data_IF_019568925207
#
_entry.id   IF_019568925207
#
_cell.length_a   1.000
_cell.length_b   1.000
_cell.length_c   1.000
_cell.angle_alpha   90.00
_cell.angle_beta   90.00
_cell.angle_gamma   90.00
#
_symmetry.space_group_name_H-M   'P 1'
#
loop_
_entity.id
_entity.type
_entity.pdbx_description
1 polymer ?
#
# COMPACT_ATOMS: atom_id res chain seq x y z
N UNK A 1 13.86 -13.40 -6.35
CA UNK A 1 12.87 -13.18 -7.11
C UNK A 1 13.49 -11.19 -7.16
N UNK A 2 13.17 -10.47 -8.14
CA UNK A 2 13.50 -9.34 -7.92
C UNK A 2 11.88 -8.61 -8.42
N UNK A 3 11.14 -7.58 -7.46
CA UNK A 3 10.09 -6.73 -7.58
C UNK A 3 10.47 -5.48 -7.30
N UNK A 4 9.55 -5.21 -8.58
CA UNK A 4 9.03 -3.32 -8.28
C UNK A 4 8.21 -2.53 -7.54
N UNK A 5 8.95 -1.88 -6.32
CA UNK A 5 7.83 -1.42 -5.37
C UNK A 5 7.31 -0.03 -5.59
N UNK A 6 5.92 -0.28 -6.08
CA UNK A 6 5.62 1.01 -5.98
C UNK A 6 4.06 1.21 -5.37
N UNK A 7 3.97 3.40 -5.22
CA UNK A 7 2.87 3.52 -4.55
C UNK A 7 1.52 2.79 -5.23
N UNK A 8 0.68 2.20 -4.47
CA UNK A 8 -0.76 2.21 -4.92
C UNK A 8 -1.92 2.70 -4.02
N UNK A 9 -2.73 3.39 -4.49
CA UNK A 9 -3.91 3.75 -3.64
C UNK A 9 -4.43 3.01 -2.77
N UNK A 10 -4.81 3.41 -1.66
CA UNK A 10 -6.40 2.31 -0.65
C UNK A 10 -7.11 1.62 -1.69
N UNK A 11 -7.58 2.00 -3.17
CA UNK A 11 -8.58 1.15 -3.20
C UNK A 11 -8.23 0.10 -4.91
N UNK A 12 -7.07 -0.04 -4.87
CA UNK A 12 -6.63 -1.48 -5.83
C UNK A 12 -6.86 -2.84 -5.37
N UNK A 13 -8.01 -2.71 -6.24
CA UNK A 13 -8.10 -4.62 -5.75
C UNK A 13 -7.12 -5.82 -6.67
N UNK A 14 -6.12 -6.31 -6.02
CA UNK A 14 -5.31 -7.50 -6.99
C UNK A 14 -5.77 -8.21 -6.20
N UNK A 15 -5.95 -10.23 -7.11
CA UNK A 15 -6.79 -11.38 -6.70
C UNK A 15 -5.60 -11.85 -5.56
N UNK A 16 -6.44 -12.94 -4.88
CA UNK A 16 -6.25 -13.63 -3.69
C UNK A 16 -5.49 -15.14 -4.57
N UNK A 17 -3.87 -15.65 -4.12
CA UNK A 17 -3.34 -16.80 -4.21
C UNK A 17 -3.45 -17.29 -2.91
N UNK A 18 -3.01 -18.72 -3.10
CA UNK A 18 -3.25 -19.84 -2.07
C UNK A 18 -1.49 -19.21 -1.62
N UNK A 19 -1.45 -20.05 0.01
CA UNK A 19 -0.32 -19.70 0.37
C UNK A 19 0.69 -21.61 0.45
N UNK A 20 1.90 -20.62 0.34
CA UNK A 20 3.21 -21.55 0.61
C UNK A 20 4.08 -20.59 1.57
N UNK A 21 4.78 -21.35 2.46
CA UNK A 21 5.79 -20.77 3.90
C UNK A 21 6.82 -20.10 2.93
N UNK A 22 8.09 -20.69 2.20
CA UNK A 22 8.72 -20.39 2.23
C UNK A 22 9.29 -19.27 0.59
N UNK A 23 8.53 -18.88 -0.06
CA UNK A 23 8.35 -18.34 -1.70
C UNK A 23 7.16 -17.03 -1.47
N UNK A 24 7.31 -16.30 -1.86
CA UNK A 24 6.32 -15.45 -2.44
C UNK A 24 5.22 -16.01 -3.33
N UNK A 25 4.33 -16.43 -3.04
CA UNK A 25 3.33 -16.58 -4.42
C UNK A 25 2.80 -15.24 -5.30
N UNK A 26 2.44 -15.41 -6.26
CA UNK A 26 2.16 -14.43 -7.08
C UNK A 26 0.61 -13.62 -6.24
N UNK A 27 0.42 -12.68 -5.27
CA UNK A 27 -0.49 -12.41 -4.90
C UNK A 27 -0.58 -12.47 -3.35
N UNK A 28 0.64 -12.68 -2.65
CA UNK A 28 0.74 -12.57 -1.38
C UNK A 28 0.83 -10.70 -1.06
N UNK A 29 0.47 -10.68 -0.03
CA UNK A 29 0.54 -8.84 0.42
C UNK A 29 1.15 -9.28 1.84
N UNK A 30 2.77 -8.19 1.63
CA UNK A 30 3.90 -8.23 2.83
C UNK A 30 3.69 -7.22 3.04
N UNK A 31 3.58 -6.67 4.52
CA UNK A 31 4.36 -5.53 4.99
C UNK A 31 5.41 -5.28 4.98
N UNK A 32 5.98 -3.73 4.21
CA UNK A 32 8.03 -3.45 4.30
C UNK A 32 7.51 -2.27 5.57
N UNK A 33 8.42 -2.40 6.60
CA UNK A 33 8.83 -1.75 7.36
C UNK A 33 10.17 -1.09 7.41
N UNK A 34 10.41 0.21 7.31
CA UNK A 34 11.60 0.85 7.67
C UNK A 34 11.52 1.61 8.82
N UNK A 35 13.05 1.31 9.06
CA UNK A 35 13.41 2.43 10.00
C UNK A 35 13.79 3.93 9.44
N UNK A 36 12.55 4.37 9.38
CA UNK A 36 13.15 6.11 9.23
C UNK A 36 11.88 6.55 7.92
N UNK A 37 12.39 7.69 7.72
CA UNK A 37 11.07 8.47 6.54
C UNK A 37 11.62 8.20 5.32
N UNK A 38 10.48 7.70 4.53
CA UNK A 38 10.82 7.64 3.06
C UNK A 38 10.52 9.26 2.71
N UNK A 39 11.78 9.40 2.19
CA UNK A 39 11.60 11.66 1.61
C UNK A 39 11.90 11.20 -0.16
N UNK A 40 10.94 12.14 -0.55
CA UNK A 40 10.38 12.52 -1.82
C UNK A 40 10.86 13.55 -2.55
N UNK A 41 12.06 13.15 -3.03
CA UNK A 41 12.47 14.65 -3.75
C UNK A 41 11.52 15.43 -4.44
N UNK A 42 10.48 15.17 -4.88
CA UNK A 42 9.18 15.38 -5.65
C UNK A 42 8.12 16.19 -4.72
N UNK A 43 8.85 16.77 -3.85
CA UNK A 43 7.66 18.07 -3.14
C UNK A 43 8.62 19.18 -2.78
N UNK A 44 8.21 19.72 -3.58
CA UNK A 44 8.07 21.55 -2.97
C UNK A 44 7.40 22.01 -2.68
N UNK A 45 6.97 22.15 -1.69
CA UNK A 45 5.92 22.86 -0.81
C UNK A 45 6.08 24.47 -1.24
N UNK A 46 5.08 24.62 -2.38
CA UNK A 46 4.80 26.34 -2.50
C UNK A 46 4.26 27.04 -1.23
N UNK A 47 4.98 28.10 -0.18
CA UNK A 47 4.67 28.70 0.80
C UNK A 47 2.87 29.01 0.45
N UNK A 48 2.54 29.01 1.57
CA UNK A 48 0.85 29.75 1.57
C UNK A 48 -0.14 28.57 1.27
N UNK A 49 -0.85 27.74 1.96
CA UNK A 49 -2.10 27.21 1.99
C UNK A 49 -2.99 25.84 1.51
N UNK A 50 -1.62 25.22 0.51
CA UNK A 50 -2.15 24.20 -0.07
C UNK A 50 -1.37 23.11 0.05
N UNK A 51 -1.09 21.88 0.71
CA UNK A 51 -0.34 21.27 0.23
C UNK A 51 0.00 20.15 -0.96
N UNK A 52 0.07 20.65 -2.12
CA UNK A 52 0.58 20.49 -3.54
C UNK A 52 1.90 19.45 -3.60
N UNK A 53 1.59 18.61 -3.85
CA UNK A 53 2.20 17.36 -4.77
C UNK A 53 2.76 17.90 -6.10
N UNK A 54 4.01 18.38 -6.29
CA UNK A 54 4.45 18.74 -7.57
C UNK A 54 5.51 17.90 -8.27
N UNK A 55 5.37 17.62 -9.91
CA UNK A 55 6.52 16.33 -10.36
C UNK A 55 8.17 17.30 -10.60
N UNK A 56 8.67 16.57 -11.39
CA UNK A 56 10.00 17.66 -11.38
C UNK A 56 9.64 18.26 -12.45
N UNK A 57 8.30 18.51 -13.24
CA UNK A 57 8.69 19.20 -14.33
C UNK A 57 7.49 20.44 -13.61
N UNK A 58 7.04 20.17 -11.95
CA UNK A 58 6.52 21.56 -11.84
C UNK A 58 4.68 20.98 -11.89
N UNK A 59 4.52 19.92 -12.11
CA UNK A 59 2.66 19.87 -12.43
C UNK A 59 2.26 19.40 -10.55
N UNK A 60 1.20 20.17 -10.46
CA UNK A 60 0.63 20.25 -9.06
C UNK A 60 -0.31 18.95 -9.24
N UNK A 61 -0.62 18.50 -9.88
CA UNK A 61 -1.51 17.31 -10.06
C UNK A 61 -0.92 15.98 -9.57
N UNK A 62 0.87 15.79 -9.01
CA UNK A 62 1.49 14.86 -9.26
C UNK A 62 0.89 13.54 -7.97
N UNK A 63 0.23 12.49 -8.91
CA UNK A 63 -0.06 11.51 -8.28
C UNK A 63 1.14 10.64 -8.02
N UNK A 64 1.08 10.10 -6.66
CA UNK A 64 2.34 9.03 -6.60
C UNK A 64 1.65 7.53 -6.75
N UNK A 65 0.35 7.99 -7.09
CA UNK A 65 0.04 6.11 -7.31
C UNK A 65 1.01 6.01 -8.63
N UNK A 66 1.35 4.58 -8.92
CA UNK A 66 2.31 4.00 -9.89
C UNK A 66 3.62 4.32 -10.00
N UNK A 67 3.75 5.13 -8.68
CA UNK A 67 5.46 5.60 -8.86
C UNK A 67 6.27 4.24 -8.23
N UNK A 68 7.38 4.05 -9.25
CA UNK A 68 8.12 3.15 -8.59
C UNK A 68 8.97 3.75 -8.00
N UNK A 69 8.89 3.11 -6.66
CA UNK A 69 9.68 4.05 -5.80
C UNK A 69 11.45 3.26 -5.06
N UNK A 70 11.36 2.18 -5.61
CA UNK A 70 12.52 1.27 -5.57
C UNK A 70 12.40 -0.26 -6.18
N UNK A 71 13.49 -1.22 -5.92
CA UNK A 71 13.22 -2.90 -6.30
C UNK A 71 13.76 -3.12 -5.22
N UNK A 72 12.76 -4.59 -4.65
CA UNK A 72 13.06 -5.19 -3.47
C UNK A 72 13.45 -6.33 -4.56
N UNK A 73 15.02 -6.94 -3.97
CA UNK A 73 15.37 -8.29 -3.98
C UNK A 73 15.27 -9.52 -2.85
N UNK A 74 14.33 -10.09 -3.53
CA UNK A 74 14.01 -11.53 -2.16
C UNK A 74 14.42 -13.04 -3.05
N UNK A 75 15.52 -12.77 -3.94
CA UNK A 75 16.91 -14.31 -4.16
C UNK A 75 17.17 -14.52 -3.21
N UNK A 76 17.21 -13.73 -1.95
CA UNK A 76 17.81 -14.67 -0.37
C UNK A 76 16.39 -14.25 0.50
N UNK A 77 16.14 -14.85 0.99
CA UNK A 77 14.84 -14.85 1.82
C UNK A 77 15.08 -14.80 3.38
N UNK A 78 16.68 -15.13 3.60
CA UNK A 78 17.31 -14.65 4.59
C UNK A 78 17.88 -13.09 4.51
N UNK A 79 18.08 -12.49 3.54
CA UNK A 79 18.64 -11.33 3.31
C UNK A 79 17.63 -10.63 2.16
N UNK A 80 16.59 -10.24 2.45
CA UNK A 80 16.05 -9.24 1.74
C UNK A 80 16.81 -7.96 1.63
N UNK A 81 16.85 -7.20 0.31
CA UNK A 81 17.31 -6.22 0.03
C UNK A 81 17.05 -5.34 -0.58
N UNK A 82 16.83 -4.24 -0.60
CA UNK A 82 15.59 -2.87 -1.03
C UNK A 82 16.38 -1.55 -1.85
N UNK A 83 16.22 -1.95 -2.87
CA UNK A 83 17.27 -0.47 -3.77
C UNK A 83 16.09 0.54 -3.83
N UNK A 84 16.32 1.41 -3.19
CA UNK A 84 15.42 3.00 -3.08
C UNK A 84 16.50 3.89 -3.68
N UNK A 85 16.32 3.96 -4.74
CA UNK A 85 17.51 5.58 -5.65
C UNK A 85 18.54 4.98 -5.28
N UNK A 86 19.55 5.47 -5.09
CA UNK A 86 21.53 5.15 -5.03
C UNK A 86 21.59 4.61 -3.50
N UNK A 87 20.44 4.08 -2.75
CA UNK A 87 20.28 3.68 -1.12
C UNK A 87 19.73 1.98 -1.67
N UNK A 88 20.76 1.28 -0.72
CA UNK A 88 20.57 -0.46 -0.52
C UNK A 88 20.08 -0.34 0.81
N UNK A 89 19.03 -1.10 1.18
CA UNK A 89 18.58 -1.28 2.18
C UNK A 89 18.33 -2.83 2.56
N UNK A 90 19.44 -3.42 3.66
CA UNK A 90 19.23 -4.88 3.56
C UNK A 90 18.47 -5.11 5.18
N UNK A 91 17.38 -6.17 4.82
CA UNK A 91 16.36 -6.42 5.60
C UNK A 91 16.61 -7.60 6.25
N UNK A 92 15.52 -8.52 7.17
CA UNK A 92 14.85 -9.73 7.18
C UNK A 92 13.44 -10.00 7.31
N UNK A 93 13.15 -10.96 7.31
CA UNK A 93 11.63 -11.37 7.24
C UNK A 93 11.56 -11.71 9.15
N UNK A 94 10.45 -11.04 9.39
CA UNK A 94 9.63 -11.32 10.65
C UNK A 94 8.49 -12.04 10.83
N UNK A 95 8.39 -13.21 11.85
CA UNK A 95 7.41 -13.71 11.96
C UNK A 95 6.41 -13.02 13.08
N UNK A 96 5.11 -12.65 12.52
CA UNK A 96 4.26 -11.98 13.72
C UNK A 96 3.36 -12.68 14.52
N UNK A 97 3.89 -12.62 16.06
CA UNK A 97 3.72 -13.20 17.25
C UNK A 97 2.03 -12.96 17.21
N UNK A 98 0.71 -12.36 16.47
CA UNK A 98 -0.17 -12.00 16.35
C UNK A 98 -0.23 -11.22 15.16
N UNK A 99 -0.62 -12.49 14.17
CA UNK A 99 -1.05 -11.62 12.24
C UNK A 99 -1.96 -10.32 12.59
N UNK A 100 -1.56 -9.64 11.39
CA UNK A 100 -2.23 -8.58 10.99
C UNK A 100 -3.43 -8.65 10.04
N UNK A 101 -4.31 -8.72 10.55
CA UNK A 101 -5.79 -8.16 9.13
C UNK A 101 -5.85 -6.72 9.00
N UNK A 102 -5.47 -6.78 7.13
CA UNK A 102 -6.49 -6.15 6.25
C UNK A 102 -7.55 -5.83 6.66
N UNK A 103 -7.93 -4.80 6.99
CA UNK A 103 -9.57 -4.16 6.61
C UNK A 103 -9.38 -2.81 5.55
N UNK A 104 -10.71 -3.37 4.85
CA UNK A 104 -10.82 -2.06 3.44
C UNK A 104 -12.18 -1.77 3.72
N UNK A 105 -12.42 -0.19 3.94
CA UNK A 105 -13.39 0.39 4.19
C UNK A 105 -13.64 0.83 2.94
N UNK A 106 -15.37 0.39 2.80
CA UNK A 106 -16.40 0.91 1.67
C UNK A 106 -17.58 1.51 2.42
N UNK A 107 -17.99 2.83 1.52
CA UNK A 107 -19.23 2.88 1.89
C UNK A 107 -19.90 2.77 0.81
N UNK A 108 -21.35 1.49 0.98
CA UNK A 108 -22.14 1.13 0.05
C UNK A 108 -23.06 1.66 0.48
N UNK A 109 -23.73 2.32 -0.67
CA UNK A 109 -25.10 2.53 -1.00
C UNK A 109 -26.33 1.62 -0.87
N UNK A 110 -26.99 1.46 -0.04
CA UNK A 110 -28.18 0.37 0.49
C UNK A 110 -29.03 0.85 -0.36
N UNK A 111 -29.66 0.81 -1.72
CA UNK A 111 -31.17 0.93 -2.22
C UNK A 111 -31.45 0.08 -1.34
N UNK A 112 -33.15 0.88 -1.06
CA UNK A 112 -33.98 -0.04 -0.39
C UNK A 112 -34.68 -0.36 -1.68
N UNK A 113 -34.97 -1.47 -1.63
CA UNK A 113 -35.79 -2.16 -2.98
C UNK A 113 -37.41 -1.56 -2.28
N UNK A 114 -38.24 -1.01 -2.77
CA UNK A 114 -39.24 -0.94 -2.67
C UNK A 114 -40.62 -1.97 -2.99
N UNK A 115 -41.67 -2.59 -2.17
CA UNK A 115 -43.21 -3.17 -2.62
C UNK A 115 -43.87 -2.21 -3.79
N UNK A 116 -44.39 -2.27 -4.32
CA UNK A 116 -45.11 -1.05 -5.18
C UNK A 116 -45.87 -0.27 -4.73
N UNK A 117 -46.33 -0.24 -3.22
CA UNK A 117 -47.37 0.48 -2.69
C UNK A 117 -46.91 2.17 -1.67
N UNK A 118 -45.66 2.19 -2.13
CA UNK A 118 -44.99 3.35 -1.49
C UNK A 118 -44.00 4.08 -2.22
N UNK A 119 -44.55 4.59 -3.32
CA UNK A 119 -44.31 5.84 -4.44
C UNK A 119 -43.83 7.21 -3.93
N UNK A 120 -44.53 7.77 -2.62
CA UNK A 120 -44.52 8.70 -2.61
C UNK A 120 -43.40 9.41 -1.23
N UNK A 121 -42.75 8.76 -0.63
CA UNK A 121 -41.34 8.80 0.13
C UNK A 121 -40.27 9.16 -0.34
N UNK A 122 -39.31 10.46 0.09
CA UNK A 122 -38.51 11.09 -0.57
C UNK A 122 -37.32 9.69 0.35
N UNK A 123 -36.40 9.32 -1.02
CA UNK A 123 -35.54 8.53 -1.05
C UNK A 123 -34.50 8.91 0.30
N UNK A 124 -34.51 8.38 1.14
CA UNK A 124 -33.06 9.07 2.38
C UNK A 124 -32.22 7.76 1.86
N UNK A 125 -31.35 7.63 1.40
CA UNK A 125 -30.02 7.21 0.86
C UNK A 125 -29.25 7.36 2.33
N UNK A 126 -29.04 5.57 2.72
CA UNK A 126 -28.17 5.88 3.67
C UNK A 126 -26.85 5.09 3.06
N UNK A 127 -25.81 6.21 3.45
CA UNK A 127 -24.29 5.28 3.31
C UNK A 127 -24.11 4.31 4.57
N UNK A 128 -24.27 3.46 4.95
CA UNK A 128 -23.83 2.21 5.70
C UNK A 128 -21.73 2.36 4.99
N UNK A 129 -21.05 2.20 6.41
CA UNK A 129 -19.72 2.15 6.39
C UNK A 129 -19.59 0.32 6.75
N UNK A 130 -18.83 -0.02 5.38
CA UNK A 130 -19.02 -1.61 5.64
C UNK A 130 -17.20 -1.97 5.65
N UNK A 131 -16.64 -2.54 6.59
CA UNK A 131 -15.16 -3.09 6.55
C UNK A 131 -14.94 -4.76 5.97
N UNK A 132 -14.40 -4.73 5.09
CA UNK A 132 -14.25 -5.96 4.33
C UNK A 132 -12.71 -6.62 4.82
N UNK A 133 -12.62 -7.53 5.02
CA UNK A 133 -11.46 -8.64 5.16
C UNK A 133 -10.79 -8.59 3.81
N UNK A 134 -9.57 -7.94 3.84
CA UNK A 134 -8.32 -8.20 2.44
C UNK A 134 -7.88 -9.13 2.66
N UNK A 135 -6.85 -9.77 3.92
CA UNK A 135 -5.99 -10.28 3.80
C UNK A 135 -5.28 -10.64 5.26
N UNK A 136 -4.87 -11.62 5.51
CA UNK A 136 -4.39 -11.40 7.19
C UNK A 136 -2.58 -12.08 6.65
N UNK A 137 -1.68 -10.59 7.65
CA UNK A 137 -0.65 -11.16 7.12
C UNK A 137 0.08 -11.36 8.66
N UNK A 138 0.77 -12.54 8.53
CA UNK A 138 1.77 -13.39 9.42
C UNK A 138 3.40 -13.16 9.37
N UNK A 139 3.66 -12.16 8.47
CA UNK A 139 4.91 -11.90 8.51
C UNK A 139 4.87 -10.27 7.97
N UNK A 140 6.18 -9.88 8.36
CA UNK A 140 6.63 -8.27 7.56
C UNK A 140 8.00 -8.68 7.23
N UNK A 141 8.30 -7.44 6.10
CA UNK A 141 10.65 -8.05 5.55
C UNK A 141 10.50 -6.29 6.62
N UNK A 142 11.91 -6.44 7.63
CA UNK A 142 11.89 -5.27 8.16
C UNK A 142 13.80 -4.83 7.63
N UNK A 143 13.58 -3.25 7.35
CA UNK A 143 15.19 -3.02 7.06
C UNK A 143 14.77 -2.15 8.47
N UNK A 144 15.65 -2.14 9.24
CA UNK A 144 16.27 -1.86 10.61
C UNK A 144 17.61 -1.30 10.19
N UNK A 145 18.40 -1.23 9.60
CA UNK A 145 19.88 -1.17 8.87
C UNK A 145 19.97 0.26 8.56
N UNK A 146 21.16 1.06 8.72
CA UNK A 146 21.20 2.04 8.02
C UNK A 146 21.76 1.65 6.51
N UNK A 147 20.64 2.69 5.55
CA UNK A 147 20.94 2.58 4.07
C UNK A 147 23.15 2.38 3.75
N UNK A 148 23.28 1.72 2.73
CA UNK A 148 24.43 1.72 2.22
C UNK A 148 24.68 2.14 0.72
N UNK A 149 25.02 3.29 0.24
CA UNK A 149 25.66 3.91 -1.13
C UNK A 149 25.57 2.74 -2.21
N UNK A 150 24.92 2.63 -3.08
CA UNK A 150 25.11 2.21 -4.55
C UNK A 150 26.12 3.10 -5.13
N UNK A 151 27.38 2.65 -5.68
CA UNK A 151 28.29 3.14 -6.35
C UNK A 151 27.77 2.58 -7.60
#
# INVERSE_FOLDING_TARGET
>A
MRVPVSIQPIHSTCPKGEIKSDELNQGERIIIELQGTLEFSNLKKSDDTQQIIVDRFGNPNFNLNGVEIGKLDLSNTAKPILQIGNHELEGFFWNLNKPLVILRKQNRLIKKFKTADQVNQRNKDYSHQVLDIVDVINRKVVFSRRPQPII
#
